data_IF_222014927380
#
_entry.id   IF_222014927380
#
_cell.length_a   1.000
_cell.length_b   1.000
_cell.length_c   1.000
_cell.angle_alpha   90.00
_cell.angle_beta   90.00
_cell.angle_gamma   90.00
#
_symmetry.space_group_name_H-M   'P 1'
#
loop_
_entity.id
_entity.type
_entity.pdbx_description
1 polymer ?
#
# COMPACT_ATOMS: atom_id res chain seq x y z
N UNK A 1 65.36 -26.02 -24.58
CA UNK A 1 66.15 -26.06 -26.31
C UNK A 1 65.23 -24.84 -26.49
N UNK A 2 64.96 -23.29 -26.43
CA UNK A 2 65.73 -23.01 -27.05
C UNK A 2 66.05 -22.33 -28.43
N UNK A 3 65.80 -20.63 -28.64
CA UNK A 3 66.24 -20.85 -30.22
C UNK A 3 65.17 -19.25 -30.64
N UNK A 4 64.72 -18.02 -30.59
CA UNK A 4 65.69 -16.68 -30.41
C UNK A 4 65.84 -17.46 -32.30
N UNK A 5 65.96 -16.13 -33.11
CA UNK A 5 65.92 -14.78 -33.17
C UNK A 5 65.53 -14.61 -35.14
N UNK A 6 64.53 -13.37 -35.21
CA UNK A 6 64.17 -11.62 -35.00
C UNK A 6 64.51 -11.47 -36.27
N UNK A 7 63.97 -10.09 -36.93
CA UNK A 7 64.08 -9.48 -37.82
C UNK A 7 63.31 -9.47 -38.90
N UNK A 8 62.38 -8.15 -39.69
CA UNK A 8 62.23 -8.17 -40.94
C UNK A 8 61.60 -6.95 -40.64
N UNK A 9 61.46 -5.52 -40.65
CA UNK A 9 60.96 -4.35 -41.20
C UNK A 9 60.46 -4.11 -41.98
N UNK A 10 58.78 -3.65 -42.53
CA UNK A 10 58.78 -3.03 -44.05
C UNK A 10 57.66 -1.78 -43.51
N UNK A 11 58.23 -0.62 -43.74
CA UNK A 11 58.17 1.27 -43.87
C UNK A 11 56.25 0.81 -44.24
N UNK A 12 55.49 1.10 -44.52
CA UNK A 12 54.08 1.57 -45.20
C UNK A 12 53.49 2.86 -44.48
N UNK A 13 53.95 3.94 -45.37
CA UNK A 13 53.91 5.10 -45.55
C UNK A 13 52.38 5.56 -45.54
N UNK A 14 51.61 6.66 -44.75
CA UNK A 14 50.35 7.43 -45.39
C UNK A 14 49.15 7.13 -45.93
N UNK A 15 48.24 6.87 -45.23
CA UNK A 15 46.65 7.72 -45.46
C UNK A 15 46.40 8.05 -44.10
N UNK A 16 46.17 9.65 -44.37
CA UNK A 16 45.76 10.42 -43.71
C UNK A 16 43.55 10.47 -44.01
N UNK A 17 43.31 10.50 -42.49
CA UNK A 17 42.14 10.03 -42.22
C UNK A 17 41.54 11.60 -42.05
N UNK A 18 40.94 12.03 -42.68
CA UNK A 18 40.53 13.23 -42.63
C UNK A 18 39.35 13.47 -41.65
N UNK A 19 39.27 14.34 -40.88
CA UNK A 19 38.62 14.20 -39.57
C UNK A 19 37.15 14.49 -39.89
N UNK A 20 36.17 13.25 -39.33
CA UNK A 20 34.46 12.77 -39.46
C UNK A 20 34.56 14.22 -38.23
N UNK A 21 33.51 15.15 -38.58
CA UNK A 21 33.03 16.15 -37.39
C UNK A 21 31.99 15.38 -36.33
N UNK A 22 32.52 15.96 -35.26
CA UNK A 22 31.98 14.97 -34.21
C UNK A 22 29.88 15.79 -34.31
N UNK A 23 29.62 14.80 -34.22
CA UNK A 23 28.16 15.04 -33.87
C UNK A 23 27.65 14.66 -32.48
N UNK A 24 27.88 16.13 -32.31
CA UNK A 24 27.54 16.42 -30.60
C UNK A 24 25.55 16.29 -30.57
N UNK A 25 25.34 15.09 -30.58
CA UNK A 25 24.22 14.83 -29.77
C UNK A 25 24.31 14.96 -28.39
N UNK A 26 23.78 16.02 -28.27
CA UNK A 26 23.46 16.62 -26.82
C UNK A 26 21.83 15.81 -26.68
N UNK A 27 22.29 14.51 -26.39
CA UNK A 27 21.02 14.00 -25.30
C UNK A 27 21.09 15.26 -24.04
N UNK A 28 19.99 15.95 -24.73
CA UNK A 28 19.52 16.68 -22.84
C UNK A 28 18.68 16.02 -22.24
N UNK A 29 19.12 14.85 -21.33
CA UNK A 29 18.62 14.08 -19.77
C UNK A 29 17.67 15.41 -20.20
N UNK A 30 16.35 15.53 -20.57
CA UNK A 30 15.52 16.38 -19.62
C UNK A 30 15.18 15.44 -18.28
N UNK A 31 15.43 15.34 -17.49
CA UNK A 31 15.42 15.30 -15.43
C UNK A 31 13.77 15.70 -15.99
N UNK A 32 13.12 15.08 -16.15
CA UNK A 32 11.32 15.73 -15.71
C UNK A 32 11.45 15.17 -14.10
N UNK A 33 11.40 16.79 -13.53
CA UNK A 33 11.71 17.07 -12.09
C UNK A 33 9.80 16.32 -12.64
N UNK A 34 9.80 14.95 -11.30
CA UNK A 34 8.62 14.81 -10.71
C UNK A 34 8.02 15.73 -9.50
N UNK A 35 7.00 16.10 -10.76
CA UNK A 35 6.08 17.47 -9.94
C UNK A 35 5.83 17.47 -8.61
N UNK A 36 6.52 17.81 -7.97
CA UNK A 36 6.13 17.17 -6.21
C UNK A 36 4.73 18.01 -6.25
N UNK A 37 3.83 17.32 -6.29
CA UNK A 37 2.36 17.87 -5.80
C UNK A 37 2.44 19.30 -4.77
N UNK A 38 2.48 19.91 -5.39
CA UNK A 38 2.06 21.83 -4.72
C UNK A 38 0.45 21.51 -4.10
N UNK A 39 0.28 20.88 -2.94
CA UNK A 39 -0.90 21.22 -1.89
C UNK A 39 -1.27 22.85 -2.10
N UNK A 40 -2.40 23.53 -2.27
CA UNK A 40 -2.61 24.39 -1.99
C UNK A 40 -2.79 24.51 0.22
N UNK A 41 -2.32 25.97 0.33
CA UNK A 41 -2.47 25.76 1.78
C UNK A 41 -3.55 25.66 2.29
N UNK A 42 -4.93 24.95 2.27
CA UNK A 42 -5.95 24.80 3.02
C UNK A 42 -5.98 22.98 3.02
N UNK A 43 -5.48 22.34 1.76
CA UNK A 43 -4.70 21.12 1.74
C UNK A 43 -3.78 20.91 2.13
N UNK A 44 -2.64 21.37 2.51
CA UNK A 44 -1.59 21.16 3.10
C UNK A 44 -1.57 21.13 4.81
N UNK A 45 -2.80 21.93 5.30
CA UNK A 45 -2.99 21.84 6.51
C UNK A 45 -4.08 20.90 6.83
N UNK A 46 -5.17 20.52 6.07
CA UNK A 46 -5.80 19.62 6.36
C UNK A 46 -4.76 17.94 6.04
N UNK A 47 -4.02 18.00 5.08
CA UNK A 47 -2.76 16.90 5.17
C UNK A 47 -1.74 17.06 6.27
N UNK A 48 -1.25 17.98 7.41
CA UNK A 48 -0.51 17.98 8.09
C UNK A 48 -1.55 17.78 9.39
N UNK A 49 -2.59 18.02 9.40
CA UNK A 49 -3.24 17.31 10.26
C UNK A 49 -3.77 16.04 10.46
N UNK A 50 -4.24 15.36 9.40
CA UNK A 50 -3.87 14.04 8.92
C UNK A 50 -2.80 12.76 9.29
N UNK A 51 -1.31 13.85 8.76
CA UNK A 51 -0.70 13.23 9.04
C UNK A 51 -0.24 13.04 10.93
N UNK A 52 -0.97 13.88 11.45
CA UNK A 52 -0.64 13.75 12.81
C UNK A 52 -1.61 12.93 13.44
N UNK A 53 -2.89 12.62 12.99
CA UNK A 53 -3.65 11.66 13.84
C UNK A 53 -3.20 10.28 13.37
N UNK A 54 -2.63 10.02 12.04
CA UNK A 54 -2.17 9.11 11.46
C UNK A 54 -0.66 8.47 12.39
N UNK A 55 -0.09 9.57 12.39
CA UNK A 55 1.69 9.43 13.67
C UNK A 55 0.63 8.46 14.99
N UNK A 56 0.07 9.51 15.67
CA UNK A 56 -0.56 9.08 16.88
C UNK A 56 -1.38 7.37 16.67
N UNK A 57 -2.32 7.37 16.27
CA UNK A 57 -3.07 6.30 15.90
C UNK A 57 -1.92 5.18 15.35
N UNK A 58 -0.86 5.21 15.13
CA UNK A 58 -0.15 3.93 14.64
C UNK A 58 1.00 3.54 15.56
N UNK A 59 1.30 4.99 16.28
CA UNK A 59 1.87 4.76 18.20
C UNK A 59 0.87 4.07 18.85
N UNK A 60 -0.32 4.50 18.86
CA UNK A 60 -1.55 3.83 19.76
C UNK A 60 -1.48 2.59 19.54
N UNK A 61 -1.37 1.52 18.29
CA UNK A 61 -1.68 0.77 18.01
C UNK A 61 -0.70 -0.01 18.31
N UNK A 62 0.71 0.27 18.37
CA UNK A 62 2.09 -0.53 18.61
C UNK A 62 1.94 -0.39 20.18
N UNK A 63 1.67 0.22 20.79
CA UNK A 63 2.35 0.32 22.35
C UNK A 63 0.74 -0.96 22.87
N UNK A 64 -0.23 -1.07 22.44
CA UNK A 64 -1.43 -1.83 22.54
C UNK A 64 -1.40 -3.23 22.14
N UNK A 65 -0.36 -3.00 21.38
CA UNK A 65 0.08 -5.00 20.38
C UNK A 65 1.37 -5.48 21.38
N UNK A 66 2.29 -4.30 21.75
CA UNK A 66 3.09 -5.09 22.56
C UNK A 66 3.14 -5.28 23.81
N UNK A 67 2.38 -4.21 24.56
CA UNK A 67 1.61 -4.81 25.70
C UNK A 67 0.59 -5.96 26.00
N UNK A 68 0.46 -6.57 24.63
CA UNK A 68 -1.03 -7.59 24.79
C UNK A 68 -2.50 -7.24 24.71
N UNK A 69 -2.46 -5.87 24.72
CA UNK A 69 -3.69 -5.37 25.09
C UNK A 69 -4.57 -5.09 24.28
N UNK A 70 -4.67 -5.63 22.97
CA UNK A 70 -5.09 -5.94 21.49
C UNK A 70 -5.90 -7.28 21.74
N UNK A 71 -7.02 -6.99 22.30
CA UNK A 71 -8.23 -7.49 22.47
C UNK A 71 -8.73 -7.53 21.22
N UNK A 72 -9.08 -8.77 20.45
CA UNK A 72 -9.46 -8.79 19.35
C UNK A 72 -10.87 -7.86 19.18
N UNK A 73 -11.22 -7.55 20.13
CA UNK A 73 -12.41 -6.77 19.71
C UNK A 73 -12.33 -4.82 20.46
N UNK A 74 -11.23 -4.58 20.04
CA UNK A 74 -10.82 -3.14 20.07
C UNK A 74 -11.32 -2.51 19.01
N UNK A 75 -10.82 -3.16 17.43
CA UNK A 75 -10.47 -2.51 16.34
C UNK A 75 -12.25 -2.58 15.90
N UNK A 76 -12.78 -1.37 16.40
CA UNK A 76 -14.28 -1.00 15.70
C UNK A 76 -14.58 -1.25 14.12
N UNK A 77 -15.39 -2.27 13.45
CA UNK A 77 -15.97 -2.60 12.85
C UNK A 77 -16.20 -1.08 11.94
N UNK A 78 -16.52 -0.48 12.36
CA UNK A 78 -16.95 0.81 11.91
C UNK A 78 -15.57 1.61 11.53
N UNK A 79 -14.44 1.31 12.28
CA UNK A 79 -13.70 2.25 12.05
C UNK A 79 -12.82 1.67 10.68
N UNK A 80 -13.32 0.10 10.67
CA UNK A 80 -12.54 -0.79 9.14
C UNK A 80 -13.54 -0.23 7.96
N UNK A 81 -14.84 0.02 8.34
CA UNK A 81 -15.40 0.76 6.93
C UNK A 81 -15.28 2.06 6.86
N UNK A 82 -15.64 3.00 8.02
CA UNK A 82 -15.56 4.40 7.71
C UNK A 82 -14.03 4.46 6.79
N UNK A 83 -13.17 3.80 7.30
CA UNK A 83 -11.59 4.29 6.54
C UNK A 83 -11.76 3.16 4.76
N UNK A 84 -11.97 2.25 4.75
CA UNK A 84 -12.40 1.95 3.32
C UNK A 84 -13.01 2.87 2.74
N UNK A 85 -14.74 3.52 3.10
CA UNK A 85 -15.34 4.09 2.75
C UNK A 85 -14.37 5.65 2.23
N UNK A 86 -13.37 5.88 2.85
CA UNK A 86 -13.18 7.11 3.05
C UNK A 86 -12.31 7.13 1.87
N UNK A 87 -11.15 6.20 1.83
CA UNK A 87 -10.51 6.13 0.66
C UNK A 87 -10.70 5.85 -0.85
N UNK A 88 -11.87 4.67 -0.53
CA UNK A 88 -11.87 4.12 -2.00
C UNK A 88 -13.28 4.53 -2.68
N UNK A 89 -14.06 5.40 -1.58
CA UNK A 89 -15.06 5.83 -2.12
C UNK A 89 -16.38 5.26 -1.94
N UNK A 90 -15.98 3.99 -1.50
CA UNK A 90 -16.97 2.48 -1.29
C UNK A 90 -18.68 3.22 -0.91
N UNK A 91 -19.70 2.73 -0.80
CA UNK A 91 -21.32 3.62 -0.72
C UNK A 91 -21.67 2.06 -0.34
N UNK A 92 -21.86 0.51 -0.81
CA UNK A 92 -22.49 -0.73 -0.33
C UNK A 92 -21.31 -1.22 0.61
N UNK A 93 -20.11 -1.00 1.24
CA UNK A 93 -19.84 -1.82 2.20
C UNK A 93 -20.87 -2.35 3.16
N UNK A 94 -20.60 -3.45 3.06
CA UNK A 94 -21.17 -4.16 4.32
C UNK A 94 -20.37 -5.48 4.80
N UNK A 95 -20.55 -5.68 6.41
CA UNK A 95 -19.90 -6.78 7.27
C UNK A 95 -20.66 -8.08 6.74
N UNK A 96 -19.42 -8.39 6.64
CA UNK A 96 -19.55 -10.10 6.11
C UNK A 96 -19.46 -11.19 7.66
N UNK A 97 -18.41 -10.61 8.06
CA UNK A 97 -18.73 -11.27 9.64
C UNK A 97 -19.89 -11.14 10.21
N UNK A 98 -21.06 -10.59 9.98
CA UNK A 98 -22.15 -10.52 10.96
C UNK A 98 -23.34 -10.99 10.09
N UNK A 99 -23.43 -10.81 8.33
CA UNK A 99 -24.22 -11.37 7.78
C UNK A 99 -24.06 -13.09 7.50
N UNK A 100 -22.83 -13.37 7.60
CA UNK A 100 -22.48 -14.69 7.11
C UNK A 100 -21.81 -15.76 7.98
N UNK A 101 -20.98 -14.95 9.00
CA UNK A 101 -19.84 -15.57 10.01
C UNK A 101 -18.46 -15.84 9.25
N UNK A 102 -17.94 -15.28 8.27
CA UNK A 102 -16.88 -15.40 7.66
C UNK A 102 -15.50 -15.17 8.42
N UNK A 103 -15.51 -15.01 9.44
CA UNK A 103 -14.17 -14.73 10.27
C UNK A 103 -12.74 -14.35 9.77
N UNK A 104 -12.71 -12.92 9.27
CA UNK A 104 -11.78 -12.42 8.74
C UNK A 104 -11.68 -12.31 6.89
N UNK A 105 -12.46 -11.88 6.76
CA UNK A 105 -12.91 -11.19 5.51
C UNK A 105 -13.16 -9.86 5.76
N UNK A 106 -14.00 -9.54 7.35
CA UNK A 106 -13.94 -7.94 7.35
C UNK A 106 -15.62 -7.80 6.18
N UNK A 107 -15.30 -6.72 5.48
CA UNK A 107 -16.14 -6.33 4.59
C UNK A 107 -16.17 -6.62 3.05
N UNK A 108 -17.37 -6.38 2.77
CA UNK A 108 -17.53 -6.64 1.58
C UNK A 108 -18.23 -5.70 0.24
N UNK A 109 -17.85 -5.25 -0.47
CA UNK A 109 -18.57 -4.53 -1.78
C UNK A 109 -19.06 -5.62 -2.97
N UNK A 110 -20.06 -5.28 -3.02
CA UNK A 110 -20.75 -5.86 -4.29
C UNK A 110 -20.36 -5.45 -5.58
N UNK A 111 -20.80 -3.84 -5.88
CA UNK A 111 -21.11 -3.30 -6.90
C UNK A 111 -18.79 -3.16 -7.46
N UNK A 112 -18.19 -3.22 -6.47
CA UNK A 112 -16.85 -2.96 -6.75
C UNK A 112 -15.82 -4.31 -6.79
N UNK A 113 -17.05 -5.27 -6.98
CA UNK A 113 -16.77 -7.42 -6.52
C UNK A 113 -15.20 -7.31 -5.90
N UNK A 114 -15.42 -6.64 -4.43
CA UNK A 114 -14.24 -6.44 -3.79
C UNK A 114 -13.97 -6.76 -2.20
N UNK A 115 -13.83 -7.63 -1.61
CA UNK A 115 -13.54 -7.97 -0.29
C UNK A 115 -12.09 -7.42 0.58
N UNK A 116 -12.90 -7.00 1.95
CA UNK A 116 -11.69 -6.02 2.53
C UNK A 116 -11.47 -6.41 3.89
N UNK A 117 -10.18 -7.37 3.80
CA UNK A 117 -9.92 -7.08 5.27
C UNK A 117 -9.08 -5.92 6.02
N UNK A 118 -9.65 -6.37 7.13
CA UNK A 118 -8.65 -5.34 8.14
C UNK A 118 -8.23 -5.50 9.23
N UNK A 119 -6.82 -5.67 9.84
CA UNK A 119 -6.18 -6.18 10.35
C UNK A 119 -4.92 -5.11 11.45
N UNK A 120 -4.61 -5.71 12.46
CA UNK A 120 -3.23 -5.61 12.90
C UNK A 120 -2.01 -6.02 12.49
N UNK A 121 -2.32 -7.08 12.15
CA UNK A 121 -0.97 -8.06 12.06
C UNK A 121 -0.80 -8.07 10.48
N UNK A 122 0.31 -7.84 10.36
CA UNK A 122 0.87 -7.77 8.57
C UNK A 122 1.36 -8.52 8.40
N UNK A 123 1.66 -9.93 8.50
CA UNK A 123 2.56 -11.24 8.28
C UNK A 123 1.32 -11.53 7.13
N UNK A 124 2.73 -12.32 6.46
CA UNK A 124 2.35 -13.05 5.19
C UNK A 124 1.51 -14.08 5.66
N UNK A 125 1.16 -14.97 6.91
CA UNK A 125 0.59 -15.87 7.42
C UNK A 125 -0.65 -15.68 7.43
N UNK A 126 -0.99 -14.49 7.58
CA UNK A 126 -2.54 -13.50 8.08
C UNK A 126 -2.78 -13.21 6.54
N UNK A 127 -1.94 -12.98 5.75
CA UNK A 127 -2.37 -12.95 3.94
C UNK A 127 -3.10 -14.22 3.89
N UNK A 128 -2.61 -15.43 3.93
CA UNK A 128 -2.42 -16.82 3.75
C UNK A 128 -3.71 -17.36 4.47
N UNK A 129 -3.98 -16.94 5.56
CA UNK A 129 -5.39 -17.52 6.21
C UNK A 129 -6.26 -16.40 5.73
N UNK A 130 -5.74 -15.46 5.37
CA UNK A 130 -7.26 -14.36 4.69
C UNK A 130 -7.80 -15.05 3.49
N UNK A 131 -7.00 -15.18 2.43
CA UNK A 131 -7.21 -16.14 1.40
C UNK A 131 -7.98 -17.75 1.45
N UNK A 132 -6.86 -18.17 2.73
CA UNK A 132 -7.80 -19.71 2.72
C UNK A 132 -9.48 -19.33 3.19
N UNK A 133 -9.73 -18.83 3.96
CA UNK A 133 -10.75 -18.62 4.58
C UNK A 133 -12.28 -17.65 3.17
N UNK A 134 -11.40 -17.08 2.54
CA UNK A 134 -12.02 -16.36 1.35
C UNK A 134 -12.65 -17.51 0.34
N UNK A 135 -11.76 -18.49 0.44
CA UNK A 135 -11.75 -19.56 -0.94
C UNK A 135 -12.72 -20.86 -0.12
N UNK A 136 -12.38 -20.96 1.21
CA UNK A 136 -12.90 -21.92 1.52
C UNK A 136 -14.65 -21.68 1.92
N UNK A 137 -14.99 -20.34 1.59
CA UNK A 137 -16.69 -19.84 1.78
C UNK A 137 -16.99 -19.40 0.26
N UNK A 138 -16.26 -19.76 -0.92
CA UNK A 138 -16.63 -19.41 -2.09
C UNK A 138 -16.90 -18.19 -2.25
N UNK A 139 -16.22 -16.86 -1.49
CA UNK A 139 -16.42 -15.57 -1.57
C UNK A 139 -15.63 -14.85 -3.03
N UNK A 140 -14.72 -15.99 -3.79
CA UNK A 140 -13.91 -16.23 -4.77
C UNK A 140 -15.13 -16.01 -5.85
N UNK A 141 -16.32 -16.40 -5.66
CA UNK A 141 -17.05 -16.50 -7.21
C UNK A 141 -18.05 -15.15 -6.34
N UNK A 142 -18.15 -14.00 -5.89
CA UNK A 142 -19.04 -12.67 -5.43
C UNK A 142 -17.61 -11.84 -5.78
N UNK A 143 -15.98 -11.97 -4.77
CA UNK A 143 -15.16 -10.91 -4.65
C UNK A 143 -14.40 -11.23 -6.26
N UNK A 144 -14.09 -10.81 -6.98
CA UNK A 144 -12.87 -10.72 -7.72
C UNK A 144 -11.52 -10.12 -7.53
N UNK A 145 -11.27 -9.41 -6.13
CA UNK A 145 -10.90 -8.86 -5.75
C UNK A 145 -10.50 -8.72 -4.25
N UNK A 146 -9.06 -9.10 -3.84
CA UNK A 146 -9.11 -8.76 -2.13
C UNK A 146 -8.31 -7.48 -1.41
N UNK A 147 -8.61 -6.54 -0.72
CA UNK A 147 -8.07 -5.64 0.14
C UNK A 147 -7.59 -6.00 1.12
N UNK A 148 -6.46 -5.76 1.73
CA UNK A 148 -6.12 -5.95 2.86
C UNK A 148 -5.44 -4.73 3.80
N UNK A 149 -6.01 -4.16 4.89
CA UNK A 149 -5.51 -2.82 5.50
C UNK A 149 -4.70 -3.65 7.09
N UNK A 150 -3.70 -2.84 6.73
CA UNK A 150 -2.92 -3.39 8.22
C UNK A 150 -2.75 -1.98 8.58
N UNK A 151 -3.70 -1.82 9.71
CA UNK A 151 -2.97 -0.70 11.12
C UNK A 151 -2.00 -0.35 11.91
N UNK A 152 -1.23 -1.41 12.42
CA UNK A 152 0.14 -1.94 12.35
C UNK A 152 1.04 -0.93 11.10
N UNK A 153 2.13 -2.41 11.60
CA UNK A 153 3.10 -2.13 10.30
C UNK A 153 3.09 -3.00 8.65
N UNK A 154 3.05 -2.62 8.12
CA UNK A 154 2.74 -4.21 7.09
C UNK A 154 4.57 -4.34 6.27
N UNK A 155 4.81 -4.91 5.66
CA UNK A 155 5.90 -5.98 5.83
C UNK A 155 6.26 -5.19 4.32
N UNK A 156 7.67 -4.76 4.19
CA UNK A 156 8.22 -4.40 3.26
C UNK A 156 7.92 -5.19 1.68
N UNK A 157 8.13 -6.31 1.75
CA UNK A 157 8.03 -7.70 0.64
C UNK A 157 7.09 -8.62 1.06
N UNK A 158 6.36 -9.07 0.38
CA UNK A 158 5.66 -10.27 0.83
C UNK A 158 5.54 -11.43 -0.22
N UNK A 159 6.90 -11.82 -0.17
CA UNK A 159 7.36 -12.97 -1.16
C UNK A 159 7.02 -14.21 -0.66
N UNK A 160 5.73 -15.62 -1.18
CA UNK A 160 5.28 -16.82 -0.23
C UNK A 160 4.47 -17.44 -1.70
N UNK A 161 5.04 -18.46 -2.27
CA UNK A 161 4.23 -19.62 -2.96
C UNK A 161 2.71 -19.64 -2.02
N UNK A 162 2.41 -19.87 -0.90
CA UNK A 162 0.96 -19.46 -0.42
C UNK A 162 0.54 -18.91 -1.19
N UNK A 163 0.94 -17.72 -1.18
CA UNK A 163 0.08 -16.22 -1.63
C UNK A 163 -0.88 -16.42 -2.41
N UNK A 164 -1.78 -16.95 -3.16
CA UNK A 164 -2.68 -16.79 -4.56
C UNK A 164 -2.69 -15.74 -5.04
N UNK A 165 -2.16 -15.39 -6.52
CA UNK A 165 -2.18 -14.09 -7.08
C UNK A 165 -3.07 -14.40 -7.65
N UNK A 166 -3.62 -15.23 -8.27
CA UNK A 166 -4.83 -15.39 -9.28
C UNK A 166 -5.91 -17.16 -9.01
N UNK A 167 -7.24 -16.82 -9.31
CA UNK A 167 -8.09 -18.11 -8.97
C UNK A 167 -8.86 -17.76 -9.87
N UNK A 168 -9.39 -18.39 -11.02
CA UNK A 168 -10.27 -17.91 -11.79
C UNK A 168 -10.34 -16.49 -12.21
N UNK A 169 -11.50 -15.78 -11.09
CA UNK A 169 -12.37 -14.01 -11.99
C UNK A 169 -11.29 -13.33 -10.91
N UNK A 170 -10.71 -14.13 -9.61
CA UNK A 170 -10.16 -13.58 -8.86
C UNK A 170 -8.68 -13.32 -8.69
N UNK A 171 -7.99 -11.94 -8.73
CA UNK A 171 -6.89 -11.15 -8.58
C UNK A 171 -6.63 -10.84 -7.14
N UNK A 172 -4.98 -10.94 -6.91
CA UNK A 172 -4.18 -10.38 -5.33
C UNK A 172 -3.30 -10.15 -5.81
N UNK A 173 -2.48 -9.19 -6.05
CA UNK A 173 -1.01 -8.70 -5.65
C UNK A 173 -1.06 -7.63 -4.57
N UNK A 174 -0.22 -8.16 -3.84
CA UNK A 174 0.31 -7.87 -2.47
C UNK A 174 1.19 -6.51 -2.35
N UNK A 175 1.68 -6.14 -3.85
CA UNK A 175 1.96 -4.92 -3.97
C UNK A 175 0.88 -3.62 -4.01
N UNK A 176 -0.23 -4.27 -4.58
CA UNK A 176 -1.25 -3.37 -4.99
C UNK A 176 -2.65 -2.94 -4.18
N UNK A 177 -2.35 -4.22 -3.15
CA UNK A 177 -3.53 -4.74 -2.24
C UNK A 177 -3.68 -5.10 -0.94
N UNK A 178 -2.53 -4.54 -0.26
CA UNK A 178 -2.15 -4.24 1.09
C UNK A 178 -1.22 -2.81 1.02
N UNK A 179 -2.73 -2.27 1.81
CA UNK A 179 -2.02 -0.97 2.62
C UNK A 179 -2.35 -0.88 3.64
N UNK A 180 -0.88 -0.32 4.07
CA UNK A 180 -0.85 -0.12 5.61
C UNK A 180 -1.09 1.85 5.80
N UNK A 181 -1.43 2.25 6.94
CA UNK A 181 -1.95 4.02 7.30
C UNK A 181 -0.79 4.65 6.50
N UNK A 182 0.05 4.70 6.13
CA UNK A 182 0.89 5.45 5.35
C UNK A 182 0.51 5.33 3.76
N UNK A 183 0.60 4.76 3.59
CA UNK A 183 -0.15 4.14 2.04
C UNK A 183 -1.61 4.41 1.75
N UNK A 184 -1.83 5.06 3.05
CA UNK A 184 -3.73 5.49 2.66
C UNK A 184 -3.45 6.73 2.66
N UNK A 185 -2.60 7.41 3.84
CA UNK A 185 -2.28 8.77 3.95
C UNK A 185 -1.71 9.35 2.40
N UNK A 186 -0.90 8.32 1.99
CA UNK A 186 -0.07 8.83 0.58
C UNK A 186 -1.40 8.76 -0.91
N UNK A 187 -2.60 8.26 -0.53
CA UNK A 187 -3.33 7.98 -1.70
C UNK A 187 -4.21 9.54 -1.40
N UNK A 188 -4.69 9.58 -0.34
CA UNK A 188 -5.37 10.82 -0.01
C UNK A 188 -4.40 12.13 -0.27
N UNK A 189 -3.40 12.52 0.28
CA UNK A 189 -2.48 13.46 0.10
C UNK A 189 -2.25 13.62 -1.43
N UNK A 190 -1.94 12.31 -1.99
CA UNK A 190 -2.02 12.40 -3.60
C UNK A 190 -3.00 12.98 -4.40
N UNK A 191 -4.12 12.37 -4.12
CA UNK A 191 -5.45 13.11 -4.92
C UNK A 191 -5.81 14.14 -4.50
N UNK A 192 -5.57 14.85 -3.04
CA UNK A 192 -5.78 16.15 -2.66
C UNK A 192 -7.28 16.44 -2.39
N UNK A 193 -7.94 15.55 -2.27
CA UNK A 193 -9.51 15.76 -1.97
C UNK A 193 -9.39 16.15 -0.94
N UNK A 194 -9.78 17.08 -0.29
CA UNK A 194 -10.36 18.38 0.98
C UNK A 194 -11.44 17.14 1.95
N UNK A 195 -12.41 16.94 1.32
CA UNK A 195 -13.50 16.31 2.16
C UNK A 195 -13.15 15.04 2.91
N UNK A 196 -12.08 14.00 2.11
CA UNK A 196 -11.45 12.96 2.76
C UNK A 196 -10.76 13.19 3.55
N UNK A 197 -9.43 13.68 2.94
CA UNK A 197 -8.46 14.13 4.14
C UNK A 197 -9.06 14.89 5.05
N UNK A 198 -10.48 15.30 5.15
CA UNK A 198 -11.02 15.96 6.46
C UNK A 198 -11.29 14.96 7.52
N UNK A 199 -12.82 13.82 6.64
CA UNK A 199 -12.97 12.97 6.96
C UNK A 199 -12.47 11.98 7.99
N UNK A 200 -11.59 11.45 6.80
CA UNK A 200 -10.32 10.57 7.48
C UNK A 200 -9.50 10.97 9.17
N UNK A 201 -8.97 12.60 8.82
CA UNK A 201 -8.51 13.33 9.94
C UNK A 201 -9.39 13.17 11.63
N UNK A 202 -10.78 13.59 11.32
CA UNK A 202 -12.18 13.27 11.72
C UNK A 202 -12.12 11.98 12.26
N UNK A 203 -12.19 10.94 11.71
CA UNK A 203 -12.50 9.50 11.60
C UNK A 203 -11.19 8.76 12.81
N UNK A 204 -10.12 9.21 12.71
CA UNK A 204 -8.95 8.87 13.38
C UNK A 204 -8.77 9.52 14.95
N UNK A 205 -8.83 10.94 14.74
CA UNK A 205 -9.66 11.78 15.71
C UNK A 205 -10.36 11.43 17.17
N UNK A 206 -11.81 10.79 16.54
CA UNK A 206 -12.35 10.46 16.74
C UNK A 206 -12.67 9.17 18.05
N UNK A 207 -11.72 7.71 16.95
CA UNK A 207 -10.88 6.43 17.43
C UNK A 207 -10.28 6.93 19.02
N UNK A 208 -9.35 7.98 18.63
CA UNK A 208 -8.11 8.22 19.81
C UNK A 208 -8.84 8.48 20.71
N UNK A 209 -9.73 9.39 20.63
CA UNK A 209 -10.42 10.06 21.46
C UNK A 209 -11.67 8.93 22.31
N UNK A 210 -12.65 8.24 21.77
CA UNK A 210 -13.20 7.10 22.02
C UNK A 210 -12.18 6.28 23.03
N UNK A 211 -11.17 5.26 22.79
CA UNK A 211 -10.34 5.21 23.75
C UNK A 211 -10.05 5.56 24.58
N UNK A 212 -10.06 6.61 25.19
CA UNK A 212 -9.31 7.65 26.44
C UNK A 212 -10.67 7.88 27.55
N UNK A 213 -12.19 7.14 27.46
CA UNK A 213 -13.02 7.17 27.72
C UNK A 213 -13.48 5.61 28.32
N UNK A 214 -12.72 5.01 29.36
CA UNK A 214 -13.10 3.75 29.59
C UNK A 214 -14.37 3.76 30.84
N UNK A 215 -14.81 4.94 31.06
CA UNK A 215 -15.97 5.47 32.01
C UNK A 215 -16.37 6.59 31.81
N UNK A 216 -17.68 6.83 31.02
CA UNK A 216 -18.82 7.30 30.77
C UNK A 216 -19.37 6.76 31.20
N UNK A 217 -20.32 6.34 32.63
CA UNK A 217 -21.52 5.59 33.29
C UNK A 217 -22.18 6.85 33.23
#
# INVERSE_FOLDING_TARGET
>A
MAGREAHGLASFTGIRIDAIPQLQHHVVHEEHPMERLVLNDSNQALAGRLATYVAAYKHYVEIYSQAGLLDVAIFDEALARDITAIVFGYTDLVNLNLETSFPAVGLGSSAEACAIQVTISGTTDKIVETQEKLFAHGLDGIYSRLIVIILGEKQATYDSQRIVRSRGAFTFDPDRDIYDLDDLFGILVFKADPAKLEAFANRLQHELGSSTRPYAS
#
